data_IF_661034962324
#
_entry.id   IF_661034962324
#
_cell.length_a   1.000
_cell.length_b   1.000
_cell.length_c   1.000
_cell.angle_alpha   90.00
_cell.angle_beta   90.00
_cell.angle_gamma   90.00
#
_symmetry.space_group_name_H-M   'P 1'
#
loop_
_entity.id
_entity.type
_entity.pdbx_description
1 polymer ?
#
# COMPACT_ATOMS: atom_id res chain seq x y z
N UNK A 1 12.40 54.14 -35.27
CA UNK A 1 12.14 53.07 -35.00
C UNK A 1 11.43 52.99 -33.43
N UNK A 2 9.45 53.38 -33.22
CA UNK A 2 8.62 52.90 -32.53
C UNK A 2 7.51 52.17 -33.11
N UNK A 3 7.76 51.13 -33.48
CA UNK A 3 6.61 50.22 -34.50
C UNK A 3 5.85 49.61 -33.20
N UNK A 4 4.46 49.74 -33.31
CA UNK A 4 3.25 49.08 -32.44
C UNK A 4 4.02 47.12 -32.48
N UNK A 5 4.67 46.67 -33.23
CA UNK A 5 5.25 45.28 -33.75
C UNK A 5 6.45 45.19 -32.55
N UNK A 6 7.44 46.43 -32.38
CA UNK A 6 8.58 46.29 -31.14
C UNK A 6 8.37 46.02 -29.86
N UNK A 7 6.96 47.02 -29.49
CA UNK A 7 6.44 47.33 -28.60
C UNK A 7 6.01 45.44 -27.92
N UNK A 8 4.96 45.16 -28.84
CA UNK A 8 4.27 43.75 -29.04
C UNK A 8 5.35 42.63 -28.55
N UNK A 9 6.86 42.80 -29.49
CA UNK A 9 7.96 41.78 -29.09
C UNK A 9 8.42 41.52 -27.68
N UNK A 10 8.00 43.20 -27.25
CA UNK A 10 9.07 43.91 -26.14
C UNK A 10 8.23 42.39 -24.68
N UNK A 11 6.85 43.00 -25.06
CA UNK A 11 5.43 42.14 -24.11
C UNK A 11 5.36 40.42 -23.93
N UNK A 12 6.20 40.36 -25.36
CA UNK A 12 5.95 38.70 -25.42
C UNK A 12 7.34 38.35 -25.08
N UNK A 13 8.45 38.96 -24.97
CA UNK A 13 9.79 38.30 -24.25
C UNK A 13 9.44 38.38 -22.93
N UNK A 14 8.67 39.70 -22.28
CA UNK A 14 8.82 39.45 -21.17
C UNK A 14 7.70 38.79 -20.58
N UNK A 15 7.02 38.08 -21.23
CA UNK A 15 5.82 36.90 -21.01
C UNK A 15 6.61 35.85 -20.76
N UNK A 16 7.87 35.62 -22.16
CA UNK A 16 8.35 34.26 -22.16
C UNK A 16 9.24 33.80 -21.25
N UNK A 17 9.96 35.40 -20.73
CA UNK A 17 10.95 35.24 -19.61
C UNK A 17 10.36 34.65 -18.06
N UNK A 18 8.96 35.98 -18.32
CA UNK A 18 8.41 34.80 -17.00
C UNK A 18 8.03 33.79 -16.79
N UNK A 19 7.44 33.19 -17.39
CA UNK A 19 6.78 32.00 -17.48
C UNK A 19 7.89 30.76 -17.64
N UNK A 20 9.31 30.76 -18.55
CA UNK A 20 10.62 30.51 -18.33
C UNK A 20 11.03 30.13 -16.65
N UNK A 21 10.97 31.62 -16.14
CA UNK A 21 11.02 31.35 -14.80
C UNK A 21 10.72 30.74 -13.85
N UNK A 22 8.92 30.85 -13.99
CA UNK A 22 8.19 29.67 -13.32
C UNK A 22 8.22 28.63 -13.80
N UNK A 23 8.15 28.11 -14.77
CA UNK A 23 8.73 26.69 -15.41
C UNK A 23 9.94 26.01 -14.34
N UNK A 24 11.01 26.83 -14.51
CA UNK A 24 11.79 25.80 -14.13
C UNK A 24 12.16 25.99 -12.34
N UNK A 25 11.33 27.25 -11.92
CA UNK A 25 11.01 27.24 -10.03
C UNK A 25 10.21 25.85 -9.98
N UNK A 26 9.30 25.95 -10.67
CA UNK A 26 8.13 24.65 -10.59
C UNK A 26 9.48 23.31 -10.51
N UNK A 27 10.07 23.27 -11.97
CA UNK A 27 11.25 22.00 -12.07
C UNK A 27 11.63 21.64 -10.47
N UNK A 28 12.76 22.95 -9.88
CA UNK A 28 13.44 22.29 -9.08
C UNK A 28 12.61 22.50 -7.77
N UNK A 29 11.43 22.79 -7.44
CA UNK A 29 10.67 22.59 -6.27
C UNK A 29 10.14 21.01 -6.80
N UNK A 30 10.42 20.07 -7.62
CA UNK A 30 9.85 19.13 -7.65
C UNK A 30 10.79 17.77 -7.63
N UNK A 31 12.20 18.56 -8.35
CA UNK A 31 13.36 17.79 -8.45
C UNK A 31 13.60 17.01 -6.63
N UNK A 32 13.40 18.05 -5.81
CA UNK A 32 14.08 17.44 -4.26
C UNK A 32 12.83 16.69 -3.75
N UNK A 33 11.97 16.77 -4.57
CA UNK A 33 10.69 15.76 -3.22
C UNK A 33 10.90 13.98 -3.57
N UNK A 34 11.10 13.77 -2.47
CA UNK A 34 11.37 12.44 -2.77
C UNK A 34 9.63 11.47 -2.60
N UNK A 35 9.58 11.01 -3.81
CA UNK A 35 8.24 10.17 -4.73
C UNK A 35 8.02 8.64 -3.37
N UNK A 36 8.17 9.24 -2.03
CA UNK A 36 7.70 7.96 -1.53
C UNK A 36 6.62 7.95 -1.02
N UNK A 37 5.78 6.92 -0.90
CA UNK A 37 4.81 6.78 0.00
C UNK A 37 4.75 5.79 1.03
N UNK A 38 4.61 6.38 2.21
CA UNK A 38 5.15 5.27 3.61
C UNK A 38 3.50 4.44 3.73
N UNK A 39 3.92 3.04 3.51
CA UNK A 39 2.55 2.55 3.92
C UNK A 39 2.77 2.22 5.17
N UNK A 40 1.84 2.03 6.00
CA UNK A 40 1.93 1.62 7.69
C UNK A 40 0.66 0.51 7.46
N UNK A 41 1.16 -0.86 7.76
CA UNK A 41 -0.34 -2.22 7.58
C UNK A 41 0.13 -2.49 9.41
N UNK A 42 -1.34 -2.99 10.05
CA UNK A 42 -1.16 -3.61 10.99
C UNK A 42 -2.07 -4.41 10.81
N UNK A 43 -2.05 -5.84 12.07
CA UNK A 43 -3.27 -6.82 12.23
C UNK A 43 -4.14 -6.37 12.65
N UNK A 44 -5.49 -6.66 12.97
CA UNK A 44 -6.65 -6.31 13.82
C UNK A 44 -7.03 -7.57 14.03
N UNK A 45 -6.97 -8.74 13.22
CA UNK A 45 -7.94 -9.85 13.93
C UNK A 45 -6.95 -10.83 13.70
N UNK A 46 -6.56 -12.00 13.86
CA UNK A 46 -5.64 -13.07 13.49
C UNK A 46 -6.74 -14.49 14.21
N UNK A 47 -7.63 -15.26 13.11
CA UNK A 47 -8.21 -16.53 14.11
C UNK A 47 -7.85 -17.77 13.32
N UNK A 48 -8.08 -19.00 13.71
CA UNK A 48 -7.38 -20.34 13.41
C UNK A 48 -8.91 -21.39 13.57
N UNK A 49 -8.83 -21.65 12.53
CA UNK A 49 -10.68 -22.75 12.68
C UNK A 49 -10.33 -24.08 11.95
N UNK A 50 -10.39 -24.71 13.10
CA UNK A 50 -10.17 -26.28 12.80
C UNK A 50 -11.66 -26.50 11.73
N UNK A 51 -10.96 -27.15 10.50
CA UNK A 51 -11.92 -27.72 9.78
C UNK A 51 -12.00 -29.11 9.33
N UNK A 52 -13.07 -30.23 9.88
CA UNK A 52 -12.60 -31.62 8.95
C UNK A 52 -12.67 -31.72 7.78
N UNK A 53 -11.78 -32.31 7.04
CA UNK A 53 -11.55 -32.95 5.73
C UNK A 53 -13.39 -34.02 5.52
N UNK A 54 -13.83 -33.90 4.48
CA UNK A 54 -14.60 -34.89 4.53
C UNK A 54 -14.16 -36.03 3.37
N UNK A 55 -13.00 -36.28 3.28
CA UNK A 55 -12.09 -37.05 2.43
C UNK A 55 -12.16 -38.33 3.24
N UNK A 56 -11.35 -39.42 2.42
CA UNK A 56 -11.26 -40.60 2.98
C UNK A 56 -10.22 -40.68 4.53
N UNK A 57 -9.32 -40.03 4.42
CA UNK A 57 -8.30 -39.91 5.44
C UNK A 57 -9.37 -38.64 6.36
N UNK A 58 -9.65 -39.17 7.87
CA UNK A 58 -10.28 -38.27 8.63
C UNK A 58 -9.19 -37.00 9.38
N UNK A 59 -8.16 -36.66 8.41
CA UNK A 59 -7.48 -35.50 9.13
C UNK A 59 -8.07 -34.28 8.96
N UNK A 60 -7.51 -33.21 10.15
CA UNK A 60 -7.72 -32.56 10.54
C UNK A 60 -7.10 -30.83 10.02
N UNK A 61 -8.19 -30.72 9.24
CA UNK A 61 -7.33 -29.01 8.91
C UNK A 61 -7.23 -28.09 9.31
N UNK A 62 -6.28 -26.75 9.01
CA UNK A 62 -6.63 -25.94 9.80
C UNK A 62 -6.81 -24.51 8.17
N UNK A 63 -7.51 -23.70 9.08
CA UNK A 63 -8.06 -22.18 8.71
C UNK A 63 -7.48 -21.07 9.26
N UNK A 64 -6.85 -20.52 8.60
CA UNK A 64 -6.24 -19.06 8.53
C UNK A 64 -7.18 -18.02 8.23
N UNK A 65 -7.73 -16.67 9.31
CA UNK A 65 -8.29 -15.60 8.87
C UNK A 65 -7.96 -14.53 9.54
N UNK A 66 -7.02 -13.82 8.66
CA UNK A 66 -6.09 -12.58 8.92
C UNK A 66 -6.82 -11.13 8.07
N UNK A 67 -7.35 -10.21 9.45
CA UNK A 67 -8.21 -9.25 8.87
C UNK A 67 -6.56 -8.03 9.05
N UNK A 68 -6.49 -7.17 8.32
CA UNK A 68 -5.60 -6.06 8.25
C UNK A 68 -6.19 -4.52 8.22
N UNK A 69 -5.32 -3.84 8.66
CA UNK A 69 -5.60 -2.27 8.58
C UNK A 69 -4.59 -1.59 7.87
N UNK A 70 -4.62 -1.07 6.66
CA UNK A 70 -3.84 -0.33 5.73
C UNK A 70 -4.20 1.10 5.87
N UNK A 71 -2.95 1.82 6.02
CA UNK A 71 -2.97 3.34 6.19
C UNK A 71 -2.09 3.80 5.70
N UNK A 72 -1.95 5.31 5.50
CA UNK A 72 -0.73 6.49 4.57
C UNK A 72 -0.82 7.37 4.98
N UNK A 73 -0.39 8.46 4.71
CA UNK A 73 -0.49 9.46 5.76
C UNK A 73 -1.47 10.88 4.76
N UNK A 74 -2.48 10.52 4.65
CA UNK A 74 -3.61 11.23 4.66
C UNK A 74 -4.36 11.06 3.76
N UNK A 75 -4.14 10.02 2.17
CA UNK A 75 -4.97 9.60 0.82
C UNK A 75 -5.63 8.12 1.29
N UNK A 76 -4.74 7.30 1.83
CA UNK A 76 -5.31 5.74 2.12
C UNK A 76 -5.43 5.67 3.40
N UNK A 77 -7.16 5.07 3.95
CA UNK A 77 -7.36 4.58 5.02
C UNK A 77 -8.21 3.14 5.09
N UNK A 78 -7.34 1.87 4.47
CA UNK A 78 -8.71 0.83 4.65
C UNK A 78 -8.75 0.20 5.93
N UNK A 79 -9.66 -0.03 6.75
CA UNK A 79 -10.18 -0.83 7.81
C UNK A 79 -10.60 -2.05 7.94
N UNK A 80 -10.33 -2.86 8.23
CA UNK A 80 -11.09 -3.97 8.47
C UNK A 80 -10.68 -5.16 7.29
N UNK A 81 -9.73 -4.89 6.15
CA UNK A 81 -9.48 -5.09 4.77
C UNK A 81 -9.59 -6.86 5.58
N UNK A 82 -9.96 -8.41 4.49
CA UNK A 82 -9.41 -9.53 4.70
C UNK A 82 -8.97 -10.13 3.63
N UNK A 83 -7.84 -11.28 3.55
CA UNK A 83 -6.96 -11.36 2.59
C UNK A 83 -8.34 -11.93 1.59
N UNK A 84 -7.87 -12.09 0.25
CA UNK A 84 -8.65 -12.83 -0.34
C UNK A 84 -8.55 -14.69 -0.28
N UNK A 85 -7.31 -14.84 -0.06
CA UNK A 85 -7.15 -17.01 0.16
C UNK A 85 -6.92 -16.21 1.89
N UNK A 86 -7.59 -17.30 2.06
CA UNK A 86 -7.14 -18.20 3.57
C UNK A 86 -6.23 -18.94 3.78
N UNK A 87 -5.55 -18.84 4.80
CA UNK A 87 -4.26 -19.51 5.31
C UNK A 87 -4.67 -21.06 5.58
N UNK A 88 -4.43 -22.12 4.42
CA UNK A 88 -5.19 -23.66 4.73
C UNK A 88 -3.45 -24.58 4.54
N UNK A 89 -3.71 -25.25 5.93
CA UNK A 89 -3.18 -26.38 6.06
C UNK A 89 -3.95 -27.48 6.95
N UNK A 90 -2.85 -28.23 6.59
CA UNK A 90 -3.17 -30.19 7.32
C UNK A 90 -3.35 -29.87 8.62
N UNK A 91 -3.23 -29.08 9.87
CA UNK A 91 -3.01 -28.64 10.59
C UNK A 91 -2.24 -28.74 11.52
N UNK A 92 -1.06 -28.50 11.15
CA UNK A 92 0.60 -28.46 12.51
C UNK A 92 1.34 -27.13 11.74
N UNK A 93 0.74 -26.45 10.85
CA UNK A 93 1.35 -24.96 10.42
C UNK A 93 1.01 -23.75 11.05
N UNK A 94 -0.61 -23.62 11.21
CA UNK A 94 -0.81 -22.55 11.33
C UNK A 94 -1.10 -21.87 13.08
N UNK A 95 -1.89 -23.11 13.68
CA UNK A 95 -2.03 -23.05 15.10
C UNK A 95 -0.88 -22.90 15.96
N UNK A 96 -0.46 -21.56 16.53
CA UNK A 96 0.37 -21.04 17.73
C UNK A 96 1.88 -20.40 16.72
N UNK A 97 1.68 -20.56 14.90
CA UNK A 97 2.77 -19.88 14.36
C UNK A 97 3.33 -18.35 14.38
N UNK A 98 4.70 -18.33 14.82
CA UNK A 98 4.82 -16.76 15.76
C UNK A 98 6.07 -16.27 14.67
N UNK A 99 6.01 -17.01 13.15
CA UNK A 99 6.51 -16.63 12.11
C UNK A 99 5.95 -16.35 10.84
N UNK A 100 5.11 -15.75 10.85
CA UNK A 100 4.25 -15.12 10.07
C UNK A 100 4.56 -14.15 9.07
N UNK A 101 4.86 -13.46 8.04
CA UNK A 101 5.33 -12.39 7.33
C UNK A 101 4.68 -12.34 6.00
N UNK A 102 4.58 -11.11 6.46
CA UNK A 102 3.51 -10.38 5.06
C UNK A 102 3.82 -9.50 4.48
N UNK A 103 4.35 -9.65 3.32
CA UNK A 103 4.86 -8.57 2.37
C UNK A 103 4.17 -7.99 1.35
N UNK A 104 4.28 -6.70 1.87
CA UNK A 104 3.75 -5.65 1.14
C UNK A 104 4.70 -4.91 -0.31
N UNK A 105 4.31 -4.86 -1.68
CA UNK A 105 4.38 -4.29 -2.21
C UNK A 105 4.02 -3.71 -3.45
N UNK A 106 4.27 -2.03 -3.43
CA UNK A 106 3.71 -1.31 -4.37
C UNK A 106 4.47 -0.48 -5.26
N UNK A 107 4.11 -0.01 -6.21
CA UNK A 107 4.78 1.42 -7.35
C UNK A 107 3.86 2.22 -6.86
N UNK A 108 5.00 3.65 -6.66
CA UNK A 108 4.56 4.96 -6.35
C UNK A 108 4.60 5.65 -7.95
N UNK A 109 3.24 6.45 -8.29
CA UNK A 109 3.49 6.82 -9.50
C UNK A 109 3.01 8.33 -8.98
N UNK A 110 4.28 8.89 -9.19
CA UNK A 110 3.61 10.81 -8.76
C UNK A 110 2.71 11.48 -9.80
N UNK A 111 1.81 12.23 -9.65
CA UNK A 111 0.92 13.11 -10.30
C UNK A 111 1.74 14.29 -11.32
N UNK A 112 2.64 14.09 -10.65
CA UNK A 112 3.62 15.56 -11.55
C UNK A 112 5.11 15.31 -10.82
N UNK A 113 6.06 15.64 -12.12
CA UNK A 113 7.56 15.66 -11.74
C UNK A 113 8.46 14.35 -12.54
N UNK A 114 9.13 14.25 -12.12
CA UNK A 114 10.16 12.23 -12.84
C UNK A 114 9.39 11.22 -12.34
N UNK A 115 8.64 10.18 -12.97
CA UNK A 115 8.08 9.17 -12.88
C UNK A 115 9.29 7.99 -12.30
N UNK A 116 9.30 7.97 -11.00
CA UNK A 116 10.35 7.21 -10.67
C UNK A 116 9.91 5.84 -11.02
N UNK A 117 10.67 4.61 -11.36
CA UNK A 117 10.53 2.90 -11.53
C UNK A 117 10.62 2.41 -10.02
N UNK A 118 9.66 2.99 -9.27
CA UNK A 118 10.79 2.50 -7.46
C UNK A 118 9.36 1.38 -7.15
N UNK A 119 9.63 -0.10 -7.23
CA UNK A 119 8.71 -0.29 -5.93
C UNK A 119 9.28 -0.49 -4.39
N UNK A 120 8.36 -0.04 -3.96
CA UNK A 120 8.74 -0.25 -2.23
C UNK A 120 7.95 -1.21 -1.75
N UNK A 121 8.94 -2.07 -1.11
CA UNK A 121 8.16 -3.32 -0.34
C UNK A 121 8.42 -2.63 2.04
N UNK A 122 7.08 -3.57 2.31
CA UNK A 122 7.68 -3.66 3.43
C UNK A 122 7.12 -5.03 4.44
N UNK A 123 7.89 -5.54 5.42
CA UNK A 123 7.57 -6.53 5.68
C UNK A 123 6.86 -6.36 7.01
N UNK A 124 6.17 -6.96 7.20
CA UNK A 124 4.95 -7.07 8.58
C UNK A 124 4.74 -8.21 9.11
N UNK A 125 5.02 -8.62 10.40
CA UNK A 125 5.59 -9.94 10.80
C UNK A 125 4.38 -9.81 12.06
N UNK A 126 3.56 -10.87 12.13
CA UNK A 126 1.88 -11.34 13.04
C UNK A 126 2.22 -12.71 13.29
N UNK A 127 1.26 -13.10 14.61
CA UNK A 127 1.21 -14.28 15.19
C UNK A 127 0.00 -15.17 14.98
N UNK A 128 -0.13 -16.35 14.62
CA UNK A 128 -0.91 -17.03 14.95
C UNK A 128 -1.15 -17.40 16.24
N UNK A 129 -2.60 -17.16 16.49
CA UNK A 129 -3.02 -18.20 18.01
C UNK A 129 -2.69 -19.58 17.94
N UNK A 130 -2.39 -19.29 19.67
CA UNK A 130 -2.23 -21.04 19.72
C UNK A 130 -3.34 -21.55 20.37
N UNK A 131 -4.62 -21.28 20.43
CA UNK A 131 -5.49 -21.72 20.25
C UNK A 131 -6.41 -21.92 19.26
N UNK A 132 -8.03 -22.80 18.92
CA UNK A 132 -8.62 -22.60 17.74
C UNK A 132 -9.76 -21.36 18.07
N UNK A 133 -10.23 -20.75 17.32
CA UNK A 133 -11.44 -20.30 17.12
C UNK A 133 -12.52 -20.70 17.40
N UNK A 134 -13.57 -21.01 18.76
CA UNK A 134 -14.23 -21.42 18.36
C UNK A 134 -15.65 -20.66 18.08
N UNK A 135 -16.36 -21.24 17.08
CA UNK A 135 -17.50 -20.49 16.85
C UNK A 135 -18.11 -19.83 17.67
N UNK A 136 -17.77 -18.71 18.26
CA UNK A 136 -19.24 -18.19 19.10
C UNK A 136 -19.83 -17.07 17.64
N UNK A 137 -21.18 -17.52 17.89
CA UNK A 137 -22.13 -16.90 16.68
C UNK A 137 -22.35 -16.14 17.30
N UNK A 138 -21.90 -14.96 16.74
CA UNK A 138 -22.17 -13.55 17.15
C UNK A 138 -23.37 -12.87 16.42
N UNK A 139 -24.52 -13.17 16.59
CA UNK A 139 -25.88 -12.93 16.36
C UNK A 139 -26.04 -11.56 15.94
#
# INVERSE_FOLDING_TARGET
MNTFLSRLNTVFAFTLTVLAALTFLCFLSTFFNTNQATVYLQTKKVLVKNVQDFGVSKDKNDLGFVTFDLQNNGLLNYNGMNTKYYFFDDGMGLKGNQNVSLYLSWNVIPNAGILPLITQENKFSFDFPGEYTVNRGDH
#
